data_IF_997121960534
#
_entry.id   IF_997121960534
#
_cell.length_a   1.000
_cell.length_b   1.000
_cell.length_c   1.000
_cell.angle_alpha   90.00
_cell.angle_beta   90.00
_cell.angle_gamma   90.00
#
_symmetry.space_group_name_H-M   'P 1'
#
loop_
_entity.id
_entity.type
_entity.pdbx_description
1 polymer ?
#
# COMPACT_ATOMS: atom_id res chain seq x y z
N UNK A 1 23.39 3.42 -6.62
CA UNK A 1 22.97 1.87 -6.49
C UNK A 1 22.24 1.49 -5.77
N UNK A 2 22.15 1.67 -4.03
CA UNK A 2 21.74 1.36 -2.81
C UNK A 2 20.21 2.03 -3.13
N UNK A 3 19.69 3.34 -3.21
CA UNK A 3 18.74 3.60 -3.62
C UNK A 3 17.66 3.12 -4.11
N UNK A 4 18.08 2.86 -5.23
CA UNK A 4 17.02 1.55 -6.57
C UNK A 4 16.94 0.63 -5.80
N UNK A 5 17.69 -0.54 -5.29
CA UNK A 5 17.74 -1.48 -4.52
C UNK A 5 16.65 -1.17 -3.46
N UNK A 6 16.63 -0.57 -2.22
CA UNK A 6 15.66 -0.14 -1.54
C UNK A 6 14.15 -0.07 -1.86
N UNK A 7 14.16 1.20 -2.94
CA UNK A 7 12.86 1.22 -3.83
C UNK A 7 12.43 0.19 -4.27
N UNK A 8 12.91 -0.69 -4.96
CA UNK A 8 12.73 -1.78 -5.45
C UNK A 8 12.08 -3.05 -4.15
N UNK A 9 13.01 -3.00 -3.20
CA UNK A 9 12.39 -3.60 -1.76
C UNK A 9 10.97 -3.28 -1.33
N UNK A 10 10.97 -1.72 -1.35
CA UNK A 10 9.57 -1.39 -0.58
C UNK A 10 8.59 -1.53 -1.36
N UNK A 11 8.97 -1.63 -2.52
CA UNK A 11 7.66 -1.98 -3.51
C UNK A 11 6.96 -3.64 -3.94
N UNK A 12 8.31 -4.30 -3.13
CA UNK A 12 7.62 -5.94 -3.33
C UNK A 12 7.19 -6.18 -2.44
N UNK A 13 7.37 -5.65 -1.40
CA UNK A 13 6.84 -5.96 0.53
C UNK A 13 5.55 -5.33 0.44
N UNK A 14 5.33 -3.70 -0.33
CA UNK A 14 3.98 -3.07 -0.35
C UNK A 14 3.03 -3.82 -1.23
N UNK A 15 3.52 -5.08 -2.06
CA UNK A 15 2.60 -5.75 -3.22
C UNK A 15 2.28 -7.03 -2.24
N UNK A 16 3.01 -7.38 -1.42
CA UNK A 16 2.77 -8.24 -0.69
C UNK A 16 2.08 -8.06 0.37
N UNK A 17 2.42 -6.66 1.30
CA UNK A 17 1.25 -6.57 2.28
C UNK A 17 -0.32 -6.21 2.09
N UNK A 18 -0.09 -5.91 0.29
CA UNK A 18 -1.52 -4.96 0.01
C UNK A 18 -2.22 -6.05 -0.28
N UNK A 19 -1.65 -7.76 -0.72
CA UNK A 19 -2.49 -8.81 -1.25
C UNK A 19 -3.12 -9.35 0.33
N UNK A 20 -2.26 -9.61 0.86
CA UNK A 20 -2.20 -9.80 2.65
C UNK A 20 -3.56 -8.93 3.19
N UNK A 21 -3.52 -7.32 3.15
CA UNK A 21 -4.63 -6.76 3.43
C UNK A 21 -5.72 -6.61 3.20
N UNK A 22 -5.98 -6.75 1.45
CA UNK A 22 -6.96 -7.44 0.64
C UNK A 22 -7.76 -8.98 1.32
N UNK A 23 -6.82 -9.64 1.42
CA UNK A 23 -7.41 -11.06 1.96
C UNK A 23 -8.14 -10.68 3.24
N UNK A 24 -7.68 -9.73 4.45
CA UNK A 24 -8.21 -9.86 5.63
C UNK A 24 -9.34 -9.25 5.17
N UNK A 25 -9.27 -7.59 4.55
CA UNK A 25 -10.17 -7.22 4.25
C UNK A 25 -11.37 -8.11 3.61
N UNK A 26 -11.22 -8.75 2.75
CA UNK A 26 -12.38 -9.75 2.11
C UNK A 26 -13.19 -10.67 3.23
N UNK A 27 -12.16 -11.34 4.08
CA UNK A 27 -12.28 -12.01 4.84
C UNK A 27 -13.23 -12.00 6.25
N UNK A 28 -13.19 -10.09 6.23
CA UNK A 28 -14.14 -9.20 7.66
C UNK A 28 -15.42 -9.07 6.57
N UNK A 29 -15.80 -9.26 5.57
CA UNK A 29 -16.88 -9.24 4.84
C UNK A 29 -17.77 -10.39 4.34
N UNK A 30 -16.57 -11.21 4.38
CA UNK A 30 -17.43 -12.49 3.95
C UNK A 30 -18.11 -13.21 5.31
N UNK A 31 -17.65 -12.52 6.51
CA UNK A 31 -18.05 -12.69 7.72
C UNK A 31 -19.59 -11.89 8.30
N UNK A 32 -19.11 -11.01 7.33
CA UNK A 32 -20.60 -9.80 7.81
C UNK A 32 -21.47 -10.41 6.61
N UNK A 33 -21.49 -10.79 5.61
CA UNK A 33 -22.18 -11.71 4.75
C UNK A 33 -23.11 -12.90 4.97
N UNK A 34 -22.32 -13.67 5.93
CA UNK A 34 -22.76 -15.34 6.49
C UNK A 34 -23.19 -14.76 7.42
N UNK A 35 -22.98 -14.14 8.52
CA UNK A 35 -23.46 -14.27 9.74
C UNK A 35 -24.42 -13.08 10.02
N UNK A 36 -24.82 -12.36 9.14
CA UNK A 36 -25.91 -11.26 9.35
C UNK A 36 -25.67 -9.83 9.86
N UNK A 37 -25.92 -9.02 9.71
CA UNK A 37 -25.15 -7.57 11.07
C UNK A 37 -24.94 -7.87 12.49
N UNK A 38 -23.73 -7.80 12.82
CA UNK A 38 -23.42 -7.96 14.39
C UNK A 38 -23.75 -6.54 14.99
N UNK A 39 -24.33 -6.81 15.83
CA UNK A 39 -25.09 -5.42 17.02
C UNK A 39 -24.79 -6.70 17.98
N UNK A 40 -24.83 -5.22 19.53
CA UNK A 40 -25.03 -5.66 20.60
C UNK A 40 -26.60 -5.55 21.07
N UNK A 41 -26.82 -6.65 22.19
CA UNK A 41 -28.15 -6.51 22.79
C UNK A 41 -27.96 -6.06 24.41
N UNK A 42 -28.63 -5.32 24.91
CA UNK A 42 -29.72 -4.68 24.37
C UNK A 42 -29.63 -3.00 23.27
N UNK A 43 -28.69 -2.94 23.27
CA UNK A 43 -28.28 -1.22 22.98
C UNK A 43 -28.16 -1.34 21.53
N UNK A 44 -28.53 -2.37 20.42
CA UNK A 44 -28.45 -2.56 19.16
C UNK A 44 -27.28 -1.90 18.88
N UNK A 45 -26.47 -1.39 19.66
CA UNK A 45 -24.85 -0.66 18.53
C UNK A 45 -24.15 -1.83 17.27
N UNK A 46 -24.16 -1.07 16.20
CA UNK A 46 -23.65 -1.79 14.94
C UNK A 46 -21.71 -1.94 15.75
N UNK A 47 -21.56 -3.04 15.80
CA UNK A 47 -20.24 -3.25 15.85
C UNK A 47 -19.34 -3.69 14.64
N UNK A 48 -19.77 -4.08 13.32
CA UNK A 48 -19.56 -4.02 12.18
C UNK A 48 -20.28 -2.88 11.03
N UNK A 49 -19.57 -1.90 10.56
CA UNK A 49 -20.37 -1.32 9.86
C UNK A 49 -19.92 -1.85 8.61
N UNK A 50 -20.65 -2.00 7.36
CA UNK A 50 -20.04 -2.41 6.11
C UNK A 50 -19.76 -1.12 5.42
N UNK A 51 -19.88 0.02 5.63
CA UNK A 51 -19.17 1.16 5.01
C UNK A 51 -17.91 0.90 5.48
N UNK A 52 -17.63 0.38 6.27
CA UNK A 52 -16.13 0.64 6.33
C UNK A 52 -15.51 -0.13 5.10
N UNK A 53 -15.84 -0.96 4.55
CA UNK A 53 -15.34 -1.78 3.19
C UNK A 53 -14.81 -0.38 2.10
N UNK A 54 -15.72 0.47 2.10
CA UNK A 54 -14.94 1.78 1.07
C UNK A 54 -14.02 2.53 1.55
N UNK A 55 -13.71 2.30 2.87
CA UNK A 55 -12.16 2.57 3.40
C UNK A 55 -11.13 1.51 2.85
N UNK A 56 -11.43 0.44 3.69
CA UNK A 56 -10.22 -0.90 3.79
C UNK A 56 -10.00 -1.46 2.28
N UNK A 57 -10.51 -1.28 1.02
CA UNK A 57 -10.49 -1.97 -0.30
C UNK A 57 -10.47 -1.18 -1.16
N UNK A 58 -9.92 0.46 -0.86
CA UNK A 58 -9.06 1.41 -1.83
C UNK A 58 -8.20 1.53 -1.26
N UNK A 59 -7.73 1.57 0.11
CA UNK A 59 -5.98 2.06 0.40
C UNK A 59 -5.20 0.55 0.50
N UNK A 60 -5.62 -0.55 0.25
CA UNK A 60 -5.12 -1.79 0.04
C UNK A 60 -4.40 -1.62 -1.59
N UNK A 61 -5.74 -1.89 -2.26
CA UNK A 61 -6.01 -1.95 -3.75
C UNK A 61 -4.81 -0.87 -4.22
N UNK A 62 -4.89 0.89 -3.78
CA UNK A 62 -4.23 1.92 -3.98
C UNK A 62 -2.71 1.55 -4.16
N UNK A 63 -2.50 0.99 -2.89
CA UNK A 63 -0.84 0.34 -2.54
C UNK A 63 -0.29 -0.40 -3.55
N UNK A 64 -1.35 -1.80 -4.03
CA UNK A 64 -1.19 -2.38 -4.76
C UNK A 64 -1.10 -2.23 -6.19
N UNK A 65 -1.89 -1.39 -6.81
CA UNK A 65 -1.56 -0.79 -8.26
C UNK A 65 -0.34 -0.03 -8.49
N UNK A 66 0.07 0.62 -7.40
CA UNK A 66 0.90 1.70 -7.42
C UNK A 66 2.22 0.87 -7.38
N UNK A 67 2.52 -0.27 -6.10
CA UNK A 67 3.70 -0.49 -6.56
C UNK A 67 3.70 -1.92 -7.05
N UNK A 68 2.89 -2.70 -7.77
CA UNK A 68 2.99 -3.49 -8.76
C UNK A 68 2.90 -2.88 -10.14
N UNK A 69 2.86 -1.68 -10.89
CA UNK A 69 2.80 -1.14 -11.71
C UNK A 69 4.13 -0.55 -12.05
N UNK A 70 5.23 -0.23 -10.53
CA UNK A 70 6.41 0.10 -10.38
C UNK A 70 7.09 -0.79 -11.00
N UNK A 71 6.47 -2.45 -10.18
CA UNK A 71 7.67 -3.55 -10.35
C UNK A 71 7.54 -3.98 -11.88
N UNK A 72 5.94 -3.71 -12.82
CA UNK A 72 6.11 -3.94 -13.85
C UNK A 72 6.34 -2.84 -15.15
N UNK A 73 6.28 -1.64 -14.98
CA UNK A 73 7.78 -1.19 -15.75
C UNK A 73 8.92 -1.79 -15.85
N UNK A 74 10.02 -1.84 -14.66
CA UNK A 74 10.96 -2.62 -15.22
C UNK A 74 10.65 -3.69 -16.08
N UNK A 75 10.30 -4.22 -16.51
CA UNK A 75 9.67 -5.29 -18.08
C UNK A 75 8.64 -4.71 -19.46
N UNK A 76 9.25 -3.24 -19.06
CA UNK A 76 7.94 -2.30 -19.99
C UNK A 76 9.03 -2.56 -21.56
N UNK A 77 8.21 -2.73 -22.23
CA UNK A 77 8.71 -2.64 -23.60
C UNK A 77 9.13 -0.80 -24.38
N UNK A 78 10.18 -0.93 -24.87
CA UNK A 78 11.19 0.33 -25.34
C UNK A 78 9.91 1.40 -25.99
N UNK A 79 8.99 1.14 -26.33
CA UNK A 79 7.85 2.19 -26.82
C UNK A 79 7.27 2.98 -25.15
N UNK A 80 7.22 2.09 -24.08
CA UNK A 80 6.63 2.60 -23.07
C UNK A 80 7.16 3.31 -21.98
N UNK A 81 8.88 2.68 -22.04
CA UNK A 81 9.69 3.53 -21.86
C UNK A 81 10.25 5.18 -22.44
N UNK A 82 10.13 5.07 -23.69
CA UNK A 82 10.55 6.65 -24.85
C UNK A 82 8.97 7.13 -23.75
N UNK A 83 8.08 7.03 -24.52
CA UNK A 83 6.79 7.72 -23.46
C UNK A 83 7.04 7.81 -22.32
N UNK A 84 7.29 7.34 -21.31
CA UNK A 84 7.79 7.89 -19.89
C UNK A 84 8.78 9.00 -19.77
N UNK A 85 9.86 8.69 -20.50
CA UNK A 85 11.19 9.87 -20.53
C UNK A 85 10.51 11.24 -20.88
N UNK A 86 9.55 10.87 -21.87
CA UNK A 86 8.93 12.05 -22.60
C UNK A 86 7.77 13.08 -21.83
N UNK A 87 7.52 12.09 -21.07
CA UNK A 87 6.36 13.10 -20.22
C UNK A 87 6.35 13.01 -18.69
N UNK A 88 8.47 12.43 -18.35
CA UNK A 88 8.61 12.59 -17.09
C UNK A 88 8.35 13.32 -15.28
N UNK A 89 7.92 14.21 -15.88
CA UNK A 89 7.36 15.45 -14.95
C UNK A 89 6.14 14.96 -14.58
N UNK A 90 5.49 14.89 -15.74
CA UNK A 90 3.74 14.85 -15.55
C UNK A 90 3.68 13.37 -15.47
N UNK A 91 4.36 12.05 -15.30
CA UNK A 91 4.46 10.75 -14.35
C UNK A 91 4.72 10.82 -12.93
N UNK A 92 6.28 11.33 -13.07
CA UNK A 92 6.12 11.58 -11.55
C UNK A 92 5.60 12.41 -10.09
N UNK A 93 4.99 13.34 -10.92
CA UNK A 93 4.11 14.24 -10.27
C UNK A 93 2.91 13.61 -10.07
N UNK A 94 1.85 13.08 -10.66
CA UNK A 94 1.51 12.23 -10.35
C UNK A 94 1.42 10.81 -9.85
N UNK A 95 2.53 10.28 -9.97
CA UNK A 95 2.86 9.35 -9.02
C UNK A 95 3.37 9.26 -8.04
N UNK A 96 4.03 10.74 -7.41
CA UNK A 96 4.29 11.24 -5.87
C UNK A 96 2.61 11.45 -5.40
N UNK A 97 1.41 12.16 -6.06
CA UNK A 97 0.64 12.27 -5.37
C UNK A 97 -0.23 11.15 -4.80
N UNK A 98 -0.27 10.26 -5.85
CA UNK A 98 -0.84 8.84 -5.65
C UNK A 98 -0.32 8.14 -4.79
N UNK A 99 0.84 8.05 -4.41
CA UNK A 99 1.85 7.59 -3.16
C UNK A 99 1.36 8.44 -1.85
N UNK A 100 1.36 9.88 -2.19
CA UNK A 100 0.52 10.35 -0.69
C UNK A 100 -0.52 10.02 -0.28
N UNK A 101 -1.50 10.24 -1.31
CA UNK A 101 -2.54 9.39 -1.23
C UNK A 101 -2.42 8.11 -0.07
N UNK A 102 -2.09 7.23 -0.96
CA UNK A 102 -2.33 5.79 -0.45
C UNK A 102 -1.36 5.95 1.06
N UNK A 103 -0.29 6.71 1.01
CA UNK A 103 0.15 6.45 2.34
C UNK A 103 -0.52 6.87 3.87
N UNK A 104 -1.36 8.40 2.98
CA UNK A 104 -2.77 8.87 3.94
C UNK A 104 -3.89 7.95 4.39
N UNK A 105 -4.36 7.42 3.42
CA UNK A 105 -5.39 6.36 3.82
C UNK A 105 -5.03 5.31 4.28
N UNK A 106 -3.91 4.45 4.12
CA UNK A 106 -3.14 3.49 4.87
C UNK A 106 -3.25 3.86 6.38
N UNK A 107 -2.40 5.20 6.50
CA UNK A 107 -2.65 5.50 8.12
C UNK A 107 -4.08 5.82 8.77
N UNK A 108 -4.69 6.58 7.97
CA UNK A 108 -6.36 6.45 7.86
C UNK A 108 -6.85 5.08 8.31
N UNK A 109 -7.26 4.43 7.65
CA UNK A 109 -7.14 3.02 7.88
C UNK A 109 -6.71 2.02 9.59
N UNK A 110 -5.46 2.05 9.68
CA UNK A 110 -5.08 2.23 10.33
C UNK A 110 -5.49 2.76 11.63
N UNK A 111 -6.02 3.65 11.92
CA UNK A 111 -6.66 4.11 12.72
C UNK A 111 -7.88 3.64 12.64
N UNK A 112 -8.89 3.72 12.02
CA UNK A 112 -10.21 3.37 12.00
C UNK A 112 -10.11 1.47 12.66
N UNK A 113 -8.88 0.68 11.87
CA UNK A 113 -8.82 -0.09 12.40
C UNK A 113 -8.96 -0.48 14.00
N UNK A 114 -7.78 0.74 14.64
CA UNK A 114 -7.52 0.23 15.89
C UNK A 114 -8.80 1.04 16.69
N UNK A 115 -9.58 1.87 16.39
CA UNK A 115 -10.88 2.32 16.97
C UNK A 115 -11.39 1.40 17.54
N UNK A 116 -11.86 0.76 16.04
CA UNK A 116 -12.94 -0.53 15.76
C UNK A 116 -12.78 -1.62 16.71
N UNK A 117 -10.73 -1.98 16.90
CA UNK A 117 -10.55 -3.00 17.20
C UNK A 117 -10.94 -2.92 19.47
N UNK A 118 -10.31 -0.97 19.73
CA UNK A 118 -11.02 -0.92 21.13
C UNK A 118 -12.12 -1.20 21.40
N UNK A 119 -13.33 -0.57 20.77
CA UNK A 119 -14.65 -0.98 20.70
C UNK A 119 -15.10 -2.31 20.78
N UNK A 120 -14.53 -3.36 20.68
CA UNK A 120 -14.36 -4.38 20.36
C UNK A 120 -14.24 -5.40 21.21
N UNK A 121 -13.09 -4.73 21.97
CA UNK A 121 -12.00 -5.92 22.88
C UNK A 121 -12.87 -6.37 24.20
N UNK A 122 -13.56 -5.59 24.65
CA UNK A 122 -14.25 -5.94 25.61
C UNK A 122 -15.23 -7.71 25.53
N UNK A 123 -16.24 -7.16 24.23
CA UNK A 123 -16.66 -8.23 23.57
C UNK A 123 -15.72 -9.41 23.53
N UNK A 124 -14.85 -9.41 22.56
CA UNK A 124 -13.79 -10.63 22.79
C UNK A 124 -13.37 -11.20 23.85
N UNK A 125 -13.43 -10.47 24.87
CA UNK A 125 -12.72 -11.15 25.82
C UNK A 125 -13.68 -11.48 26.72
N UNK A 126 -14.57 -10.90 27.34
CA UNK A 126 -16.18 -11.42 28.28
C UNK A 126 -17.64 -11.12 27.64
N UNK A 127 -17.54 -11.38 26.53
CA UNK A 127 -19.39 -11.50 26.59
C UNK A 127 -19.81 -12.53 26.50
N UNK A 128 -21.01 -12.73 26.48
CA UNK A 128 -22.22 -14.04 26.75
C UNK A 128 -23.29 -13.41 25.40
N UNK A 129 -23.59 -14.58 24.90
CA UNK A 129 -23.15 -15.91 24.76
C UNK A 129 -21.61 -16.25 24.43
N UNK A 130 -21.31 -17.33 24.32
CA UNK A 130 -20.06 -17.79 24.32
C UNK A 130 -19.42 -17.96 23.07
N UNK A 131 -20.71 -17.85 21.70
CA UNK A 131 -20.77 -18.17 20.57
C UNK A 131 -20.71 -16.64 20.00
N UNK A 132 -21.21 -15.53 20.19
CA UNK A 132 -20.97 -13.93 20.24
C UNK A 132 -19.36 -13.62 20.90
N UNK A 133 -19.10 -14.08 22.22
CA UNK A 133 -17.26 -13.79 22.12
C UNK A 133 -16.39 -14.42 21.23
N UNK A 134 -16.59 -15.35 20.79
CA UNK A 134 -15.84 -15.93 19.57
C UNK A 134 -16.10 -15.19 18.65
N UNK A 135 -17.17 -14.84 17.96
CA UNK A 135 -17.10 -14.19 16.91
C UNK A 135 -16.86 -12.51 17.33
N UNK A 136 -16.73 -11.85 18.59
CA UNK A 136 -15.92 -10.61 18.36
C UNK A 136 -14.59 -10.92 18.97
N UNK A 137 -13.91 -11.90 19.26
CA UNK A 137 -12.57 -12.14 19.18
C UNK A 137 -12.08 -12.47 18.20
N UNK A 138 -12.63 -13.66 17.13
CA UNK A 138 -12.49 -13.74 15.98
C UNK A 138 -12.07 -11.87 15.17
N UNK A 139 -13.23 -11.48 15.27
CA UNK A 139 -13.29 -10.20 14.45
C UNK A 139 -11.94 -9.14 15.05
N UNK A 140 -11.86 -9.26 15.95
CA UNK A 140 -11.29 -8.29 16.89
C UNK A 140 -9.76 -8.44 16.34
N UNK A 141 -9.45 -9.89 16.44
CA UNK A 141 -7.59 -10.33 15.70
C UNK A 141 -7.99 -10.04 14.62
N UNK A 142 -8.69 -9.81 13.32
CA UNK A 142 -8.36 -9.54 12.14
C UNK A 142 -8.47 -7.94 12.39
N UNK A 143 -9.10 -7.22 13.02
CA UNK A 143 -8.63 -5.82 12.99
C UNK A 143 -7.39 -5.51 13.27
N UNK A 144 -6.93 -6.34 14.70
CA UNK A 144 -5.71 -5.37 14.83
C UNK A 144 -4.79 -6.25 13.55
N UNK A 145 -4.58 -7.37 13.18
CA UNK A 145 -4.03 -7.81 12.04
C UNK A 145 -3.68 -6.60 10.76
N UNK A 146 -5.37 -5.99 10.67
CA UNK A 146 -5.31 -5.08 9.30
C UNK A 146 -4.63 -3.73 10.37
N UNK A 147 -4.60 -3.03 11.49
CA UNK A 147 -3.64 -2.03 12.01
C UNK A 147 -2.27 -2.49 11.67
N UNK A 148 -1.63 -3.59 11.94
CA UNK A 148 -0.16 -3.55 11.52
C UNK A 148 -0.22 -3.62 9.95
N UNK A 149 -0.64 -3.93 9.05
CA UNK A 149 -0.60 -4.02 7.96
C UNK A 149 -0.38 -3.08 7.37
N UNK A 150 -1.59 -2.08 7.73
CA UNK A 150 -1.96 -0.78 6.69
C UNK A 150 -1.28 0.46 7.55
N UNK A 151 -0.37 0.17 8.92
CA UNK A 151 0.52 0.81 9.06
C UNK A 151 2.10 0.42 8.85
N UNK A 152 2.47 -0.79 8.40
CA UNK A 152 3.39 -1.16 7.53
C UNK A 152 3.71 -0.38 6.12
N UNK A 153 2.12 -0.18 5.14
CA UNK A 153 1.94 -0.26 3.71
C UNK A 153 1.90 1.24 4.30
N UNK A 154 1.64 2.61 5.37
CA UNK A 154 1.61 4.05 5.46
C UNK A 154 3.66 4.10 5.36
N UNK A 155 4.12 3.21 6.00
CA UNK A 155 5.45 3.90 6.30
C UNK A 155 6.61 2.99 5.04
N UNK A 156 5.85 2.20 4.09
CA UNK A 156 6.74 1.65 2.96
C UNK A 156 6.17 3.22 2.07
N UNK A 157 5.03 3.01 2.22
CA UNK A 157 4.59 4.39 1.18
C UNK A 157 5.50 5.85 1.30
N UNK A 158 5.42 6.12 2.45
CA UNK A 158 6.47 7.33 3.35
C UNK A 158 7.59 7.17 2.95
N UNK A 159 8.45 5.98 3.07
CA UNK A 159 9.63 5.58 2.57
C UNK A 159 10.31 6.14 0.86
N UNK A 160 9.12 5.34 0.45
CA UNK A 160 9.29 5.43 -1.74
C UNK A 160 9.40 6.90 -1.52
N UNK A 161 8.42 7.67 -1.07
CA UNK A 161 8.08 8.87 -1.17
C UNK A 161 9.24 10.13 -0.68
N UNK A 162 9.86 9.78 0.48
CA UNK A 162 11.17 10.54 0.97
C UNK A 162 12.42 9.81 0.28
N UNK A 163 12.42 9.19 -0.57
CA UNK A 163 13.97 8.60 -1.25
C UNK A 163 13.41 9.11 -2.66
N UNK A 164 12.48 8.91 -3.38
CA UNK A 164 12.36 9.05 -4.49
C UNK A 164 11.74 10.97 -4.80
N UNK A 165 11.00 11.58 -3.52
CA UNK A 165 10.61 12.95 -4.07
C UNK A 165 10.97 13.62 -3.36
N UNK A 166 11.33 13.39 -2.18
CA UNK A 166 11.73 14.68 -0.80
C UNK A 166 13.29 14.17 -0.96
N UNK A 167 14.00 13.91 -1.50
CA UNK A 167 15.67 14.40 -1.94
C UNK A 167 16.33 13.70 -1.44
N UNK A 168 16.27 12.96 -0.35
CA UNK A 168 17.31 12.45 1.01
C UNK A 168 18.68 11.34 0.14
N UNK A 169 18.62 11.97 -1.35
CA UNK A 169 19.71 11.18 -2.06
C UNK A 169 19.99 12.15 -3.33
N UNK A 170 19.23 13.34 -3.95
CA UNK A 170 19.37 13.96 -4.38
C UNK A 170 20.72 14.57 -4.97
N UNK A 171 21.43 14.16 -5.45
CA UNK A 171 22.45 15.07 -6.20
C UNK A 171 21.88 15.19 -8.03
N UNK A 172 20.97 15.99 -7.91
CA UNK A 172 20.76 16.48 -8.94
C UNK A 172 21.33 16.07 -10.52
N UNK A 173 20.93 14.87 -10.78
CA UNK A 173 21.40 14.91 -12.81
C UNK A 173 20.12 14.15 -13.28
N UNK A 174 19.83 15.64 -14.05
CA UNK A 174 19.03 15.70 -15.24
C UNK A 174 19.16 14.41 -15.79
N UNK A 175 18.08 14.20 -16.35
CA UNK A 175 18.03 12.93 -17.79
C UNK A 175 18.67 13.31 -19.10
N UNK A 176 19.10 14.42 -19.62
CA UNK A 176 19.93 14.98 -20.24
C UNK A 176 21.69 14.89 -20.45
N UNK A 177 21.69 14.59 -18.56
CA UNK A 177 22.96 14.12 -18.86
C UNK A 177 23.54 12.93 -18.89
N UNK A 178 22.51 11.79 -18.73
CA UNK A 178 22.40 10.16 -18.63
C UNK A 178 21.92 9.90 -20.27
N UNK A 179 21.33 10.60 -21.23
CA UNK A 179 21.48 10.39 -22.66
C UNK A 179 22.95 10.89 -23.28
N UNK A 180 23.55 12.14 -22.75
CA UNK A 180 24.57 12.06 -23.79
C UNK A 180 25.62 11.41 -23.05
N UNK A 181 26.00 10.76 -21.79
CA UNK A 181 27.00 9.85 -21.77
C UNK A 181 26.75 8.28 -21.94
N UNK A 182 25.08 8.25 -22.53
CA UNK A 182 24.98 7.07 -22.86
C UNK A 182 25.20 6.78 -24.74
N UNK A 183 25.72 7.63 -25.57
CA UNK A 183 25.87 7.06 -27.14
C UNK A 183 27.62 6.94 -26.86
N UNK A 184 28.06 6.33 -25.39
CA UNK A 184 29.33 5.65 -25.33
C UNK A 184 29.60 4.72 -25.37
N UNK A 185 28.79 4.11 -24.81
CA UNK A 185 28.63 2.45 -23.99
C UNK A 185 27.63 1.23 -24.53
N UNK A 186 28.55 0.08 -24.74
CA UNK A 186 28.61 -0.79 -25.40
C UNK A 186 27.05 -1.75 -25.01
N UNK A 187 26.69 -2.55 -25.56
CA UNK A 187 25.20 -2.94 -25.34
C UNK A 187 25.29 -4.14 -24.47
N UNK A 188 25.97 -4.54 -23.34
CA UNK A 188 25.60 -5.17 -22.04
C UNK A 188 25.76 -4.11 -20.49
N UNK A 189 25.63 -3.08 -20.74
CA UNK A 189 25.56 -1.66 -19.99
C UNK A 189 23.89 -1.46 -19.35
N UNK A 190 23.52 -1.63 -20.86
CA UNK A 190 22.04 -0.43 -21.14
C UNK A 190 21.04 -1.41 -19.66
N UNK A 191 21.12 -2.54 -19.64
CA UNK A 191 19.93 -3.44 -18.95
C UNK A 191 20.33 -2.93 -17.49
N UNK A 192 21.56 -2.97 -17.06
CA UNK A 192 21.93 -2.11 -15.58
C UNK A 192 21.61 -0.79 -15.63
N UNK A 193 22.10 0.11 -16.03
CA UNK A 193 21.73 1.53 -16.02
C UNK A 193 20.03 1.96 -16.39
N UNK A 194 19.06 1.22 -17.03
CA UNK A 194 17.92 1.45 -17.10
C UNK A 194 16.90 0.98 -15.82
N UNK A 195 17.62 0.07 -15.39
CA UNK A 195 17.64 0.31 -13.50
C UNK A 195 17.51 1.13 -12.86
N UNK A 196 18.03 2.08 -13.23
CA UNK A 196 18.69 2.98 -12.33
C UNK A 196 18.04 4.80 -12.78
N UNK A 197 18.05 4.54 -13.54
CA UNK A 197 17.47 6.41 -13.72
C UNK A 197 15.89 6.38 -14.31
N UNK A 198 15.47 5.43 -14.37
CA UNK A 198 13.59 5.62 -14.94
C UNK A 198 12.62 6.32 -13.25
N UNK A 199 13.28 5.95 -12.08
CA UNK A 199 12.60 6.55 -10.95
C UNK A 199 14.17 6.75 -9.91
N UNK A 200 14.91 7.14 -10.19
CA UNK A 200 15.60 8.44 -9.04
C UNK A 200 15.28 9.67 -9.44
#
# INVERSE_FOLDING_TARGET
MHTSRLVFLCNVSLVILSIGGLCLTSSIFDFIVSSRLYYTVPDHKVLINPLLALWLFPSSTLSFILSFSTILFLTAGQKIVDFAVDHQFVLSFFHAILMCCSCILSSFVSFLCAQNAADIGVYAAHASPPQFQQASSWYFSRLRALVVVSAAQSILNAVIISVLYLGINCKYRTFVQISNHDEKITIPDLVEKRTTTYFA
#
